data_IF_414958795891
#
_entry.id   IF_414958795891
#
_cell.length_a   1.000
_cell.length_b   1.000
_cell.length_c   1.000
_cell.angle_alpha   90.00
_cell.angle_beta   90.00
_cell.angle_gamma   90.00
#
_symmetry.space_group_name_H-M   'P 1'
#
loop_
_entity.id
_entity.type
_entity.pdbx_description
1 polymer ?
#
# COMPACT_ATOMS: atom_id res chain seq x y z
N UNK A 1 -21.59 19.29 2.83
CA UNK A 1 -21.48 17.93 3.80
C UNK A 1 -22.03 18.47 4.91
N UNK A 2 -23.09 17.22 5.39
CA UNK A 2 -23.46 17.81 6.70
C UNK A 2 -22.24 17.68 7.66
N UNK A 3 -22.45 18.61 8.35
CA UNK A 3 -21.13 19.46 9.69
C UNK A 3 -20.50 17.96 10.53
N UNK A 4 -21.40 16.78 10.71
CA UNK A 4 -20.64 15.56 11.60
C UNK A 4 -20.07 14.63 11.04
N UNK A 5 -20.34 14.92 9.44
CA UNK A 5 -19.09 13.87 8.16
C UNK A 5 -18.75 14.85 7.47
N UNK A 6 -19.05 15.88 7.44
CA UNK A 6 -17.28 16.67 7.55
C UNK A 6 -16.40 16.55 8.52
N UNK A 7 -16.77 16.85 9.57
CA UNK A 7 -16.00 16.57 10.51
C UNK A 7 -15.00 15.18 10.95
N UNK A 8 -15.67 13.83 11.15
CA UNK A 8 -15.44 13.02 10.79
C UNK A 8 -14.17 12.75 9.79
N UNK A 9 -14.38 12.96 8.30
CA UNK A 9 -13.12 13.03 6.72
C UNK A 9 -12.41 13.87 7.29
N UNK A 10 -12.42 15.30 7.97
CA UNK A 10 -11.29 16.06 8.75
C UNK A 10 -10.43 15.61 9.58
N UNK A 11 -11.00 14.35 10.72
CA UNK A 11 -10.01 13.94 11.34
C UNK A 11 -9.38 12.80 10.67
N UNK A 12 -9.91 12.45 9.94
CA UNK A 12 -9.55 11.29 9.18
C UNK A 12 -8.37 11.57 8.16
N UNK A 13 -8.52 12.89 7.51
CA UNK A 13 -7.31 13.52 6.56
C UNK A 13 -6.33 13.91 7.39
N UNK A 14 -6.15 14.21 8.44
CA UNK A 14 -5.40 14.87 9.81
C UNK A 14 -4.75 13.77 10.23
N UNK A 15 -5.06 12.44 10.69
CA UNK A 15 -4.73 11.60 11.21
C UNK A 15 -3.73 10.84 9.54
N UNK A 16 -4.46 10.66 8.49
CA UNK A 16 -3.46 9.96 7.41
C UNK A 16 -2.34 11.13 7.23
N UNK A 17 -2.55 12.74 7.09
CA UNK A 17 -1.74 13.27 6.96
C UNK A 17 -0.44 13.10 7.52
N UNK A 18 -0.73 13.34 9.04
CA UNK A 18 0.12 13.37 10.02
C UNK A 18 0.93 12.01 9.89
N UNK A 19 0.45 10.42 9.48
CA UNK A 19 0.93 9.16 9.54
C UNK A 19 1.88 9.68 8.22
N UNK A 20 1.99 9.63 7.02
CA UNK A 20 2.55 9.55 5.55
C UNK A 20 3.25 10.59 5.82
N UNK A 21 3.18 12.31 6.32
CA UNK A 21 4.21 12.96 6.29
C UNK A 21 5.61 12.60 7.66
N UNK A 22 5.32 11.70 8.70
CA UNK A 22 6.36 11.56 9.17
C UNK A 22 7.54 10.34 8.65
N UNK A 23 6.68 10.29 7.44
CA UNK A 23 7.66 8.84 6.56
C UNK A 23 8.63 9.63 5.81
N UNK A 24 8.89 10.81 5.94
CA UNK A 24 9.74 11.56 5.17
C UNK A 24 10.76 11.48 5.39
N UNK A 25 12.43 10.74 4.72
CA UNK A 25 13.12 10.49 5.19
C UNK A 25 14.39 11.48 4.74
N UNK A 26 14.94 11.78 5.33
CA UNK A 26 16.33 13.00 5.42
C UNK A 26 17.30 12.74 4.06
N UNK A 27 17.43 13.68 3.32
CA UNK A 27 18.46 13.32 2.35
C UNK A 27 20.10 13.69 2.91
N UNK A 28 20.54 11.93 2.72
CA UNK A 28 22.06 12.09 3.37
C UNK A 28 22.95 11.69 2.12
N UNK A 29 24.10 12.36 2.30
CA UNK A 29 25.48 11.99 1.69
C UNK A 29 25.95 11.39 2.24
N UNK A 30 26.82 10.79 1.60
CA UNK A 30 27.84 9.09 1.90
C UNK A 30 28.80 9.26 1.23
N UNK A 31 29.84 9.36 2.54
CA UNK A 31 31.06 9.23 1.67
C UNK A 31 32.03 8.28 2.49
N UNK A 32 32.39 7.39 1.77
CA UNK A 32 33.07 6.40 2.42
C UNK A 32 34.59 6.36 2.38
N UNK A 33 34.62 6.83 1.09
CA UNK A 33 36.04 7.30 0.45
C UNK A 33 36.23 8.28 0.12
N UNK A 34 37.53 9.52 1.03
CA UNK A 34 37.70 10.56 0.73
C UNK A 34 37.77 11.14 -0.74
N UNK A 35 37.21 11.81 -1.41
CA UNK A 35 36.77 12.42 -2.29
C UNK A 35 35.46 11.80 -3.15
N UNK A 36 34.63 10.81 -3.12
CA UNK A 36 33.95 10.40 -3.50
C UNK A 36 32.94 10.66 -2.12
N UNK A 37 31.72 11.24 -3.10
CA UNK A 37 30.43 11.35 -2.59
C UNK A 37 29.37 10.87 -3.30
N UNK A 38 28.43 10.18 -2.53
CA UNK A 38 27.03 9.17 -3.14
C UNK A 38 26.05 9.93 -2.57
N UNK A 39 25.06 10.30 -3.02
CA UNK A 39 23.27 10.51 -2.05
C UNK A 39 22.64 10.12 -3.06
N UNK A 40 21.52 10.05 -2.25
CA UNK A 40 20.17 9.97 -3.07
C UNK A 40 18.85 11.06 -2.62
N UNK A 41 18.53 11.36 -3.59
CA UNK A 41 17.85 12.45 -3.53
C UNK A 41 16.08 12.32 -3.95
N UNK A 42 15.33 12.69 -3.64
CA UNK A 42 13.92 12.49 -3.46
C UNK A 42 13.22 13.36 -4.87
N UNK A 43 12.52 12.84 -6.04
CA UNK A 43 11.28 13.22 -6.51
C UNK A 43 9.99 12.16 -6.67
N UNK A 44 8.90 13.71 -6.97
CA UNK A 44 7.70 12.98 -6.91
C UNK A 44 7.79 12.15 -8.29
N UNK A 45 6.57 11.05 -8.71
CA UNK A 45 5.98 10.86 -9.87
C UNK A 45 5.12 12.04 -10.24
N UNK A 46 5.81 12.54 -11.68
CA UNK A 46 5.45 13.64 -12.36
C UNK A 46 3.25 13.30 -12.49
N UNK A 47 2.91 12.29 -12.79
CA UNK A 47 1.50 12.33 -13.01
C UNK A 47 1.20 10.80 -12.20
N UNK A 48 -0.01 10.95 -11.60
CA UNK A 48 -0.68 9.53 -11.06
C UNK A 48 -2.23 9.55 -10.84
N UNK A 49 -2.64 8.35 -11.26
CA UNK A 49 -3.83 7.85 -11.28
C UNK A 49 -4.52 7.47 -10.33
N UNK A 50 -5.67 7.49 -9.62
CA UNK A 50 -5.97 7.14 -8.17
C UNK A 50 -7.24 6.37 -8.57
N UNK A 51 -7.16 5.18 -8.39
CA UNK A 51 -8.83 4.74 -8.61
C UNK A 51 -9.30 4.29 -7.46
N UNK A 52 -10.91 4.91 -6.89
CA UNK A 52 -11.69 4.89 -6.19
C UNK A 52 -12.51 3.64 -6.62
N UNK A 53 -12.70 2.30 -5.48
CA UNK A 53 -14.04 1.93 -6.04
C UNK A 53 -15.36 2.74 -5.64
N UNK A 54 -16.15 2.21 -6.45
CA UNK A 54 -17.98 2.63 -6.39
C UNK A 54 -18.83 1.75 -7.17
N UNK A 55 -19.93 1.84 -7.28
CA UNK A 55 -20.81 0.69 -7.32
C UNK A 55 -21.68 -0.14 -5.94
N UNK A 56 -21.55 -1.20 -5.70
CA UNK A 56 -22.00 -1.68 -4.72
C UNK A 56 -21.45 -1.11 -3.55
N UNK A 57 -20.68 -0.57 -3.32
CA UNK A 57 -20.58 0.62 -1.72
C UNK A 57 -19.62 1.48 -2.78
N UNK A 58 -19.55 2.89 -1.65
CA UNK A 58 -18.93 3.88 -2.67
C UNK A 58 -17.64 4.73 -1.21
N UNK A 59 -16.55 4.37 -1.58
CA UNK A 59 -15.62 4.40 -0.34
C UNK A 59 -15.10 5.95 -0.68
N UNK A 60 -15.24 6.90 0.23
CA UNK A 60 -14.62 8.58 0.79
C UNK A 60 -13.05 7.91 1.26
N UNK A 61 -12.98 7.10 1.86
CA UNK A 61 -11.52 6.90 2.59
C UNK A 61 -10.51 6.59 1.66
N UNK A 62 -11.02 5.47 0.52
CA UNK A 62 -10.09 5.40 -0.64
C UNK A 62 -9.25 6.30 -0.88
N UNK A 63 -10.48 7.70 -1.28
CA UNK A 63 -9.70 8.94 -1.72
C UNK A 63 -8.47 9.66 -1.06
N UNK A 64 -9.00 9.29 0.66
CA UNK A 64 -8.38 10.44 1.53
C UNK A 64 -6.61 9.19 1.15
N UNK A 65 -6.66 7.66 1.38
CA UNK A 65 -5.78 6.74 1.40
C UNK A 65 -4.97 6.63 0.10
N UNK A 66 -5.12 7.25 -0.95
CA UNK A 66 -4.89 7.46 -2.11
C UNK A 66 -4.18 8.89 -2.39
N UNK A 67 -5.05 10.10 -2.13
CA UNK A 67 -5.14 11.47 -2.34
C UNK A 67 -3.59 12.00 -1.62
N UNK A 68 -3.68 12.04 -0.57
CA UNK A 68 -2.98 12.31 0.98
C UNK A 68 -1.54 12.13 0.89
N UNK A 69 -0.81 10.81 0.31
CA UNK A 69 0.55 10.69 0.03
C UNK A 69 0.86 11.73 -1.12
N UNK A 70 0.18 11.41 -1.78
CA UNK A 70 0.16 12.15 -3.51
C UNK A 70 0.54 13.51 -3.14
N UNK A 71 -0.64 14.32 -2.45
CA UNK A 71 -0.37 15.48 -2.09
C UNK A 71 0.89 15.75 -1.52
N UNK A 72 1.49 15.11 -0.55
CA UNK A 72 2.80 15.35 0.63
C UNK A 72 3.77 15.09 -0.71
N UNK A 73 3.73 13.83 -1.62
CA UNK A 73 4.80 13.78 -2.24
C UNK A 73 4.96 15.01 -3.82
N UNK A 74 3.89 15.88 -3.40
CA UNK A 74 3.97 16.44 -5.08
C UNK A 74 3.79 16.13 -6.30
N UNK A 75 2.81 15.19 -6.44
CA UNK A 75 2.71 14.93 -7.64
C UNK A 75 1.84 16.09 -8.31
N UNK A 76 2.31 16.43 -9.62
CA UNK A 76 1.57 17.70 -10.09
C UNK A 76 0.40 17.20 -10.87
N UNK A 77 0.23 16.24 -11.49
CA UNK A 77 -1.01 15.70 -12.16
C UNK A 77 -1.65 14.22 -11.55
N UNK A 78 -2.96 14.66 -10.91
CA UNK A 78 -3.45 13.46 -10.12
C UNK A 78 -4.82 13.49 -10.77
N UNK A 79 -5.47 12.26 -11.08
CA UNK A 79 -6.28 11.75 -11.33
C UNK A 79 -7.11 10.64 -11.06
N UNK A 80 -8.18 11.23 -10.14
CA UNK A 80 -9.08 10.04 -9.69
C UNK A 80 -10.12 9.83 -10.47
N UNK A 81 -10.34 8.55 -10.31
CA UNK A 81 -11.35 7.61 -11.38
C UNK A 81 -12.19 7.25 -10.54
N UNK A 82 -13.53 7.24 -10.66
CA UNK A 82 -14.55 6.53 -9.90
C UNK A 82 -15.81 6.93 -10.68
N UNK A 83 -16.39 5.28 -10.95
CA UNK A 83 -17.62 5.36 -11.25
C UNK A 83 -18.28 6.16 -10.95
N UNK A 84 -19.45 7.02 -11.76
CA UNK A 84 -20.82 7.79 -11.67
C UNK A 84 -21.91 6.81 -10.81
N UNK A 85 -22.49 7.67 -10.06
CA UNK A 85 -23.92 7.28 -9.65
C UNK A 85 -24.85 6.88 -10.93
N UNK A 86 -26.17 6.44 -10.92
CA UNK A 86 -27.27 5.64 -11.86
C UNK A 86 -27.44 7.53 -12.88
N UNK A 87 -27.54 8.16 -11.90
CA UNK A 87 -28.01 9.60 -12.32
C UNK A 87 -26.70 10.57 -12.55
N UNK A 88 -25.53 9.75 -13.01
CA UNK A 88 -24.38 10.51 -13.52
C UNK A 88 -23.69 10.85 -12.17
N UNK A 89 -24.17 11.61 -11.43
CA UNK A 89 -23.68 12.56 -10.28
C UNK A 89 -22.09 11.34 -9.77
N UNK A 90 -21.43 12.14 -9.09
CA UNK A 90 -20.17 10.98 -8.14
C UNK A 90 -20.64 12.01 -6.55
N UNK A 91 -20.48 10.87 -5.90
CA UNK A 91 -20.53 11.03 -4.06
C UNK A 91 -19.64 12.32 -3.98
N UNK A 92 -20.35 13.14 -3.48
CA UNK A 92 -20.20 14.12 -2.82
C UNK A 92 -19.09 14.12 -1.40
N UNK A 93 -19.21 13.31 -0.96
CA UNK A 93 -17.96 13.16 -0.44
C UNK A 93 -16.65 12.48 -0.57
N UNK A 94 -16.93 11.62 -2.08
CA UNK A 94 -15.61 11.42 -2.51
C UNK A 94 -15.22 13.00 -3.26
N UNK A 95 -15.92 13.73 -3.66
CA UNK A 95 -15.35 14.91 -4.24
C UNK A 95 -14.90 15.90 -3.48
N UNK A 96 -15.58 15.89 -1.75
CA UNK A 96 -14.73 16.65 -0.83
C UNK A 96 -13.55 16.09 -0.50
N UNK A 97 -12.95 14.95 -0.16
CA UNK A 97 -11.98 14.30 0.02
C UNK A 97 -11.04 14.32 -1.25
N UNK A 98 -11.05 14.50 -2.51
CA UNK A 98 -10.57 14.84 -3.81
C UNK A 98 -10.17 16.41 -3.59
N UNK A 99 -10.84 17.29 -3.31
CA UNK A 99 -10.83 18.52 -3.43
C UNK A 99 -9.52 18.89 -2.15
N UNK A 100 -9.98 18.25 -0.74
CA UNK A 100 -9.02 18.74 0.26
C UNK A 100 -7.49 17.96 -0.07
N UNK A 101 -7.11 16.83 -0.25
CA UNK A 101 -6.03 16.13 -1.16
C UNK A 101 -5.63 16.84 -2.26
N UNK A 102 -6.06 18.11 -2.82
CA UNK A 102 -5.59 18.42 -4.03
C UNK A 102 -5.83 17.76 -4.74
N UNK A 103 -6.51 16.63 -5.50
CA UNK A 103 -6.71 16.29 -6.97
C UNK A 103 -7.04 16.71 -7.70
N UNK A 104 -6.38 17.32 -8.68
CA UNK A 104 -6.24 18.00 -9.84
C UNK A 104 -7.10 17.47 -11.08
N UNK A 105 -7.71 15.90 -10.95
CA UNK A 105 -8.82 15.65 -12.35
C UNK A 105 -9.63 14.60 -11.80
N UNK A 106 -11.02 14.87 -12.02
CA UNK A 106 -11.94 13.48 -11.41
C UNK A 106 -12.37 13.07 -13.22
N UNK A 107 -12.16 11.57 -13.19
CA UNK A 107 -12.50 10.64 -14.48
C UNK A 107 -13.49 9.96 -13.96
N UNK A 108 -15.01 10.67 -14.28
CA UNK A 108 -16.29 9.36 -14.16
C UNK A 108 -16.45 8.60 -14.58
N UNK A 109 -15.05 7.70 -14.06
CA UNK A 109 -15.27 6.12 -14.64
C UNK A 109 -14.84 5.03 -13.79
N UNK A 110 -15.45 3.82 -14.00
CA UNK A 110 -15.05 2.66 -13.04
C UNK A 110 -14.38 1.60 -14.01
N UNK A 111 -13.92 0.53 -13.46
CA UNK A 111 -13.55 -0.54 -13.79
C UNK A 111 -11.60 -0.40 -14.92
N UNK A 112 -12.18 -1.40 -15.59
CA UNK A 112 -10.85 -2.06 -16.22
C UNK A 112 -10.52 -0.40 -17.68
N UNK A 113 -11.84 0.30 -18.29
CA UNK A 113 -11.63 1.01 -19.17
C UNK A 113 -11.09 2.07 -18.48
N UNK A 114 -11.61 2.57 -17.11
CA UNK A 114 -11.17 3.58 -16.41
C UNK A 114 -9.25 3.90 -16.17
N UNK A 115 -8.94 2.14 -15.71
CA UNK A 115 -6.97 2.31 -15.49
C UNK A 115 -6.95 2.44 -16.94
N UNK A 116 -7.11 1.98 -18.25
CA UNK A 116 -6.94 1.97 -19.59
C UNK A 116 -6.45 3.44 -20.14
N UNK A 117 -8.06 4.29 -19.35
CA UNK A 117 -8.04 5.59 -20.13
C UNK A 117 -6.90 6.39 -19.33
N UNK A 118 -6.60 6.03 -18.07
CA UNK A 118 -5.53 6.77 -17.61
C UNK A 118 -4.42 6.36 -17.82
N UNK A 119 -3.92 4.87 -17.87
CA UNK A 119 -2.39 4.37 -18.46
C UNK A 119 -2.20 5.24 -19.88
N UNK A 120 -3.27 5.03 -20.69
CA UNK A 120 -2.51 5.58 -22.35
C UNK A 120 -3.13 6.99 -22.44
N UNK A 121 -4.14 7.71 -21.96
CA UNK A 121 -4.91 9.20 -22.16
C UNK A 121 -5.58 9.08 -23.15
N UNK A 122 -6.38 9.73 -22.59
CA UNK A 122 -7.36 10.17 -23.89
C UNK A 122 -7.98 11.42 -24.31
N UNK A 123 -8.55 11.98 -25.30
CA UNK A 123 -8.98 13.32 -25.61
C UNK A 123 -9.43 14.53 -23.95
N UNK A 124 -9.64 13.26 -23.26
CA UNK A 124 -10.20 13.99 -21.98
C UNK A 124 -9.04 13.92 -20.30
N UNK A 125 -8.57 12.53 -20.80
CA UNK A 125 -8.23 11.67 -19.52
C UNK A 125 -6.56 11.72 -19.44
N UNK A 126 -5.54 12.77 -18.66
CA UNK A 126 -4.28 13.06 -18.71
C UNK A 126 -3.87 11.66 -18.68
N UNK A 127 -2.91 11.27 -19.48
CA UNK A 127 -1.78 9.95 -19.38
C UNK A 127 -0.89 10.21 -18.01
N UNK A 128 -0.89 8.79 -17.34
CA UNK A 128 -0.28 8.81 -15.90
C UNK A 128 0.48 7.84 -15.92
N UNK A 129 1.23 7.87 -15.37
CA UNK A 129 2.71 6.84 -15.11
C UNK A 129 3.08 6.12 -14.25
N UNK A 130 2.13 6.38 -12.94
CA UNK A 130 1.28 5.30 -12.13
C UNK A 130 0.19 5.19 -11.87
N UNK A 131 -0.78 4.04 -11.42
CA UNK A 131 -1.77 3.87 -11.27
C UNK A 131 -1.95 3.18 -9.80
N UNK A 132 -2.69 3.51 -9.13
CA UNK A 132 -3.33 2.93 -7.65
C UNK A 132 -4.71 2.81 -7.26
N UNK A 133 -4.65 2.05 -6.17
CA UNK A 133 -6.29 1.81 -5.50
C UNK A 133 -6.12 0.92 -5.97
N UNK A 134 -7.17 0.22 -4.69
CA UNK A 134 -7.80 -1.01 -4.45
C UNK A 134 -9.09 -1.51 -5.80
N UNK A 135 -9.55 -2.50 -6.09
CA UNK A 135 -10.98 -2.72 -6.78
C UNK A 135 -11.14 -4.58 -7.14
N UNK A 136 -12.38 -4.79 -7.36
CA UNK A 136 -12.58 -5.66 -7.58
C UNK A 136 -11.52 -6.63 -9.07
N UNK A 137 -11.66 -7.84 -8.73
CA UNK A 137 -10.67 -8.72 -10.11
C UNK A 137 -10.74 -8.20 -11.16
N UNK A 138 -11.62 -7.48 -11.72
CA UNK A 138 -11.22 -7.08 -12.92
C UNK A 138 -10.44 -5.84 -13.03
N UNK A 139 -10.61 -4.64 -12.36
CA UNK A 139 -9.57 -3.02 -12.02
C UNK A 139 -8.07 -4.08 -11.86
N UNK A 140 -7.91 -4.89 -10.84
CA UNK A 140 -6.50 -5.73 -10.38
C UNK A 140 -6.11 -6.09 -11.60
N UNK A 141 -6.93 -6.84 -12.37
CA UNK A 141 -6.62 -7.65 -13.54
C UNK A 141 -5.74 -6.81 -14.80
N UNK A 142 -6.87 -5.28 -14.93
CA UNK A 142 -6.14 -4.47 -15.47
C UNK A 142 -4.87 -4.13 -15.35
N UNK A 143 -4.88 -3.71 -14.13
CA UNK A 143 -3.52 -2.68 -13.48
C UNK A 143 -2.76 -4.02 -13.88
N UNK A 144 -2.72 -4.92 -13.49
CA UNK A 144 -1.59 -6.09 -13.82
C UNK A 144 -1.38 -6.54 -14.98
N UNK A 145 -2.31 -5.83 -15.93
CA UNK A 145 -2.00 -6.47 -17.66
C UNK A 145 -1.18 -4.93 -18.17
N UNK A 146 -1.93 -3.87 -17.77
CA UNK A 146 -1.18 -2.66 -18.61
C UNK A 146 0.17 -2.13 -17.67
N UNK A 147 0.47 -2.79 -16.87
CA UNK A 147 1.78 -2.40 -16.33
C UNK A 147 2.98 -3.07 -17.25
N UNK A 148 2.85 -4.07 -17.58
CA UNK A 148 3.56 -4.50 -19.08
C UNK A 148 3.43 -3.89 -20.48
N UNK A 149 2.56 -3.09 -20.38
CA UNK A 149 2.29 -2.70 -21.76
C UNK A 149 2.67 -1.81 -22.06
N UNK A 150 2.72 -1.08 -23.65
CA UNK A 150 3.50 -0.39 -24.36
C UNK A 150 3.19 1.31 -23.49
N UNK A 151 2.49 1.36 -23.00
CA UNK A 151 1.67 2.66 -22.15
C UNK A 151 2.69 3.01 -21.18
N UNK A 152 3.94 2.23 -21.12
CA UNK A 152 4.82 2.87 -20.13
C UNK A 152 4.36 3.30 -18.31
N UNK A 153 3.74 2.80 -18.25
CA UNK A 153 2.78 2.77 -16.69
C UNK A 153 3.21 1.85 -15.76
N UNK A 154 3.54 1.90 -14.55
CA UNK A 154 3.53 1.09 -13.11
C UNK A 154 2.49 1.47 -12.23
N UNK A 155 1.94 0.01 -11.30
CA UNK A 155 1.13 0.27 -10.46
C UNK A 155 1.91 0.19 -9.08
N UNK A 156 0.96 -0.06 -8.17
CA UNK A 156 1.31 -0.02 -6.76
C UNK A 156 1.31 -1.27 -6.56
N UNK A 157 0.24 -2.04 -6.24
CA UNK A 157 0.19 -3.24 -5.96
C UNK A 157 -1.06 -4.41 -6.39
N UNK A 158 -1.03 -5.50 -6.79
CA UNK A 158 -2.77 -6.21 -7.10
C UNK A 158 -3.00 -6.04 -5.49
N UNK A 159 -4.18 -5.56 -5.54
CA UNK A 159 -5.02 -4.95 -4.50
C UNK A 159 -6.65 -5.59 -4.66
N UNK A 160 -6.92 -6.74 -4.57
CA UNK A 160 -8.30 -7.42 -5.15
C UNK A 160 -9.35 -7.20 -3.64
N UNK A 161 -10.15 -8.34 -3.84
CA UNK A 161 -11.02 -8.34 -2.75
C UNK A 161 -10.62 -8.83 -1.48
N UNK A 162 -11.24 -8.18 -0.05
CA UNK A 162 -10.12 -7.84 0.95
C UNK A 162 -9.93 -9.19 1.95
N UNK A 163 -9.70 -8.86 2.78
CA UNK A 163 -8.68 -10.48 3.21
C UNK A 163 -8.53 -9.68 4.84
N UNK A 164 -9.64 -10.66 5.97
CA UNK A 164 -8.84 -10.57 7.13
C UNK A 164 -8.58 -11.35 8.22
N UNK A 165 -6.95 -11.86 8.57
CA UNK A 165 -6.73 -12.84 9.58
C UNK A 165 -6.89 -12.53 11.14
N UNK A 166 -7.80 -13.35 11.99
CA UNK A 166 -7.81 -12.64 13.48
C UNK A 166 -6.93 -13.87 13.98
N UNK A 167 -6.03 -13.76 15.07
CA UNK A 167 -5.50 -14.40 15.74
C UNK A 167 -6.32 -14.04 17.17
N UNK A 168 -6.99 -15.32 18.12
CA UNK A 168 -7.73 -15.18 19.29
C UNK A 168 -7.32 -16.02 19.93
N UNK A 169 -7.25 -15.81 21.64
CA UNK A 169 -6.69 -16.58 22.38
C UNK A 169 -8.15 -16.64 23.29
N UNK A 170 -8.25 -17.04 24.37
CA UNK A 170 -9.17 -17.40 25.56
C UNK A 170 -9.36 -15.89 26.36
N UNK A 171 -8.79 -14.58 26.02
CA UNK A 171 -9.01 -13.11 26.51
C UNK A 171 -9.88 -12.88 25.53
N UNK A 172 -9.71 -13.38 24.28
CA UNK A 172 -11.08 -12.52 23.13
C UNK A 172 -11.93 -12.58 23.45
N UNK A 173 -13.25 -11.66 23.39
CA UNK A 173 -14.48 -11.84 23.34
C UNK A 173 -14.70 -12.13 22.30
N UNK A 174 -15.90 -12.92 22.50
CA UNK A 174 -16.72 -13.89 21.14
C UNK A 174 -17.45 -12.91 20.62
N UNK A 175 -17.87 -11.72 20.75
CA UNK A 175 -18.76 -10.72 20.53
C UNK A 175 -17.55 -9.38 19.45
N UNK A 176 -16.82 -9.41 19.93
CA UNK A 176 -15.67 -8.59 18.63
C UNK A 176 -14.83 -9.08 18.10
N UNK A 177 -14.42 -10.60 18.20
CA UNK A 177 -14.30 -11.62 17.40
C UNK A 177 -15.09 -11.33 15.96
N UNK A 178 -16.63 -11.99 15.99
CA UNK A 178 -17.34 -12.09 15.50
C UNK A 178 -17.12 -11.04 14.68
N UNK A 179 -17.24 -9.86 15.00
CA UNK A 179 -17.44 -9.04 14.41
C UNK A 179 -16.31 -8.08 14.02
N UNK A 180 -15.36 -8.53 13.92
CA UNK A 180 -14.26 -8.09 13.34
C UNK A 180 -13.82 -8.88 11.69
N UNK A 181 -14.34 -10.36 12.20
CA UNK A 181 -14.41 -10.96 10.99
C UNK A 181 -15.66 -10.84 9.86
N UNK A 182 -17.04 -10.29 10.71
CA UNK A 182 -17.65 -9.65 9.92
C UNK A 182 -17.74 -8.18 9.16
N UNK A 183 -16.94 -7.51 9.95
CA UNK A 183 -16.69 -5.99 9.24
C UNK A 183 -15.86 -5.90 7.93
N UNK A 184 -14.56 -7.10 7.05
CA UNK A 184 -14.60 -7.53 6.21
C UNK A 184 -15.53 -8.48 5.06
N UNK A 185 -15.83 -9.47 5.86
CA UNK A 185 -16.89 -10.21 5.31
C UNK A 185 -18.23 -9.46 4.15
N UNK A 186 -18.22 -8.56 4.80
CA UNK A 186 -19.83 -7.41 4.37
C UNK A 186 -19.17 -7.19 2.70
N UNK A 187 -17.55 -6.56 2.76
CA UNK A 187 -17.05 -6.47 2.02
C UNK A 187 -17.53 -6.46 0.16
N UNK A 188 -17.35 -7.63 0.13
CA UNK A 188 -17.85 -8.21 -1.35
C UNK A 188 -18.23 -9.76 -1.04
N UNK A 189 -18.41 -10.60 -1.54
CA UNK A 189 -18.80 -11.96 -1.40
C UNK A 189 -17.60 -12.80 -2.29
N UNK A 190 -16.68 -12.00 -2.29
CA UNK A 190 -15.44 -12.77 -3.21
C UNK A 190 -14.36 -12.25 -1.83
N UNK A 191 -14.21 -11.67 -0.94
CA UNK A 191 -13.81 -11.59 0.15
C UNK A 191 -13.48 -12.53 1.32
N UNK A 192 -12.09 -12.99 1.53
CA UNK A 192 -12.16 -14.06 2.42
C UNK A 192 -11.64 -13.60 4.25
N UNK A 193 -12.02 -14.35 5.29
CA UNK A 193 -11.63 -14.39 6.66
C UNK A 193 -11.45 -15.33 7.00
N UNK A 194 -10.19 -15.04 8.14
CA UNK A 194 -9.57 -16.39 8.71
C UNK A 194 -10.12 -15.60 10.38
N UNK A 195 -10.22 -17.37 10.88
CA UNK A 195 -9.97 -17.23 12.86
C UNK A 195 -8.66 -18.39 12.71
N UNK A 196 -8.14 -17.70 13.48
CA UNK A 196 -6.84 -18.36 14.15
C UNK A 196 -7.10 -18.79 15.33
N UNK A 197 -7.44 -19.47 16.20
CA UNK A 197 -7.30 -19.90 17.64
C UNK A 197 -6.29 -20.42 18.00
N UNK A 198 -5.50 -19.65 19.58
CA UNK A 198 -4.22 -19.71 19.80
C UNK A 198 -4.38 -20.52 21.40
N UNK A 199 -4.02 -21.49 21.26
CA UNK A 199 -4.14 -22.43 22.33
C UNK A 199 -5.20 -22.64 23.12
N UNK A 200 -5.51 -22.92 24.31
CA UNK A 200 -6.79 -23.64 24.54
C UNK A 200 -7.94 -22.47 25.37
N UNK A 201 -9.39 -23.03 25.30
CA UNK A 201 -9.58 -22.79 26.36
C UNK A 201 -10.30 -21.05 25.19
N UNK A 202 -10.67 -21.15 24.16
CA UNK A 202 -11.10 -20.81 23.58
C UNK A 202 -12.92 -20.96 23.83
N UNK A 203 -14.00 -20.38 23.37
CA UNK A 203 -15.43 -20.78 22.83
C UNK A 203 -15.87 -20.59 21.49
N UNK A 204 -15.02 -21.41 20.91
CA UNK A 204 -15.59 -21.42 19.01
C UNK A 204 -17.06 -21.22 19.20
N UNK A 205 -18.03 -22.03 20.16
CA UNK A 205 -18.93 -22.35 20.17
C UNK A 205 -19.91 -21.01 20.00
N UNK A 206 -19.44 -20.01 20.92
CA UNK A 206 -19.68 -18.77 21.35
C UNK A 206 -19.68 -17.70 20.16
N UNK A 207 -18.40 -17.95 19.38
CA UNK A 207 -18.14 -17.30 18.14
C UNK A 207 -18.71 -17.15 17.14
N UNK A 208 -19.05 -18.62 16.83
CA UNK A 208 -19.70 -19.05 15.74
C UNK A 208 -21.54 -18.59 15.97
N UNK A 209 -21.49 -18.75 17.32
CA UNK A 209 -23.19 -17.93 17.62
C UNK A 209 -23.12 -16.53 17.55
N UNK A 210 -21.96 -15.86 17.88
CA UNK A 210 -22.16 -14.53 17.40
C UNK A 210 -22.24 -14.40 15.73
N UNK A 211 -21.39 -14.84 15.34
CA UNK A 211 -21.00 -14.56 13.83
C UNK A 211 -22.29 -14.60 13.04
N UNK A 212 -23.62 -15.98 13.34
CA UNK A 212 -24.47 -16.25 12.47
C UNK A 212 -25.32 -14.78 13.05
N UNK A 213 -25.42 -14.80 14.76
CA UNK A 213 -26.39 -13.29 14.68
C UNK A 213 -26.29 -12.67 14.47
N UNK A 214 -24.76 -11.72 14.19
CA UNK A 214 -24.77 -10.92 13.77
C UNK A 214 -24.85 -10.34 12.16
N UNK A 215 -24.28 -11.68 11.18
CA UNK A 215 -24.43 -11.48 9.91
C UNK A 215 -26.14 -11.66 9.52
N UNK A 216 -27.12 -12.31 10.54
CA UNK A 216 -28.57 -12.35 10.05
C UNK A 216 -29.08 -10.72 9.66
N UNK A 217 -28.05 -10.28 10.68
CA UNK A 217 -29.20 -8.68 11.07
C UNK A 217 -28.01 -7.47 10.42
N UNK A 218 -27.29 -7.71 9.55
CA UNK A 218 -26.30 -7.00 8.68
C UNK A 218 -27.20 -6.63 7.61
N UNK A 219 -27.40 -5.49 6.90
CA UNK A 219 -28.09 -5.49 5.82
C UNK A 219 -27.11 -5.85 4.78
N UNK A 220 -25.65 -6.24 4.72
CA UNK A 220 -25.39 -6.99 3.60
C UNK A 220 -24.63 -8.36 4.23
N UNK A 221 -25.64 -8.85 4.78
CA UNK A 221 -25.43 -10.61 5.46
C UNK A 221 -25.67 -11.48 4.53
N UNK A 222 -26.19 -10.90 3.29
CA UNK A 222 -25.75 -12.09 1.99
C UNK A 222 -24.38 -11.90 1.80
N UNK A 223 -24.00 -11.15 1.50
CA UNK A 223 -22.33 -10.72 1.00
C UNK A 223 -21.98 -11.65 2.13
N UNK A 224 -22.01 -10.90 3.59
CA UNK A 224 -20.86 -11.72 4.16
C UNK A 224 -21.47 -12.99 4.21
N UNK A 225 -22.28 -13.54 4.23
CA UNK A 225 -22.31 -14.87 3.98
C UNK A 225 -21.41 -15.78 3.24
N UNK A 226 -21.67 -15.16 2.09
CA UNK A 226 -20.93 -15.55 0.71
C UNK A 226 -19.81 -15.67 0.98
N UNK A 227 -19.14 -14.83 1.62
CA UNK A 227 -17.51 -14.36 2.11
C UNK A 227 -16.68 -15.47 3.12
N UNK A 228 -18.09 -16.28 4.04
CA UNK A 228 -18.21 -16.99 4.71
C UNK A 228 -18.10 -18.74 4.54
N UNK A 229 -18.91 -18.81 3.19
CA UNK A 229 -18.76 -20.19 2.51
C UNK A 229 -17.35 -20.38 2.45
N UNK A 230 -16.51 -19.66 2.07
CA UNK A 230 -14.61 -19.78 1.70
C UNK A 230 -14.37 -19.31 2.68
N UNK A 231 -14.62 -19.42 4.10
CA UNK A 231 -13.65 -18.64 4.95
C UNK A 231 -13.66 -19.64 6.47
N UNK A 232 -12.38 -20.29 6.52
CA UNK A 232 -12.00 -20.84 7.85
C UNK A 232 -11.14 -20.77 9.26
N UNK A 233 -11.91 -21.69 10.19
CA UNK A 233 -11.54 -21.64 11.38
C UNK A 233 -9.68 -22.43 10.89
N UNK A 234 -8.76 -21.87 12.08
CA UNK A 234 -7.37 -23.01 12.51
C UNK A 234 -7.15 -22.69 13.86
N UNK A 235 -7.26 -24.04 14.32
CA UNK A 235 -6.59 -24.04 15.65
C UNK A 235 -5.33 -24.24 15.45
N UNK A 236 -4.79 -23.85 16.41
CA UNK A 236 -2.79 -23.59 16.76
C UNK A 236 -2.56 -23.98 18.16
N UNK A 237 -1.51 -24.65 18.34
CA UNK A 237 -1.11 -25.12 19.66
C UNK A 237 -1.00 -24.04 20.58
N UNK A 238 -0.44 -22.84 19.63
CA UNK A 238 -0.03 -21.71 20.66
C UNK A 238 0.20 -20.52 19.43
N UNK A 239 0.74 -19.44 20.47
CA UNK A 239 0.98 -18.12 19.69
C UNK A 239 1.74 -18.45 18.42
N UNK A 240 3.51 -18.98 18.75
CA UNK A 240 4.02 -19.06 17.58
C UNK A 240 3.65 -20.02 16.42
N UNK A 241 3.28 -21.07 16.64
CA UNK A 241 1.94 -21.76 15.86
C UNK A 241 0.93 -20.47 14.65
N UNK A 242 0.21 -20.41 15.56
CA UNK A 242 -0.77 -19.19 14.80
C UNK A 242 0.29 -18.09 13.83
N UNK A 243 1.04 -17.48 14.52
CA UNK A 243 1.99 -16.98 13.45
C UNK A 243 2.38 -16.97 12.48
N UNK A 244 3.30 -18.49 12.55
CA UNK A 244 3.65 -19.13 11.88
C UNK A 244 2.44 -20.01 10.08
N UNK A 245 1.45 -19.92 11.20
CA UNK A 245 0.62 -19.58 9.76
C UNK A 245 0.30 -18.93 9.16
N UNK A 246 -0.02 -17.80 10.37
CA UNK A 246 -0.13 -15.98 9.40
C UNK A 246 0.89 -15.73 8.19
N UNK A 247 1.94 -15.94 8.78
CA UNK A 247 2.98 -15.84 7.85
C UNK A 247 3.03 -16.50 6.99
N UNK A 248 2.39 -17.87 6.88
CA UNK A 248 2.55 -18.23 5.51
C UNK A 248 1.31 -18.21 4.67
N UNK A 249 -0.10 -17.71 5.10
CA UNK A 249 -0.87 -17.13 4.88
C UNK A 249 -0.53 -15.64 4.18
N UNK A 250 0.18 -14.70 4.63
CA UNK A 250 0.38 -13.47 4.55
C UNK A 250 -1.12 -12.68 4.61
N UNK A 251 -1.67 -12.05 5.55
CA UNK A 251 -3.09 -11.54 5.08
C UNK A 251 -2.93 -10.48 4.92
N UNK A 252 -3.53 -9.61 3.87
CA UNK A 252 -3.56 -8.31 4.05
C UNK A 252 -4.24 -7.31 5.24
N UNK A 253 -4.92 -7.81 6.06
CA UNK A 253 -5.01 -7.37 7.69
C UNK A 253 -4.68 -8.25 8.40
N UNK A 254 -4.11 -8.21 9.91
CA UNK A 254 -3.61 -9.34 10.73
C UNK A 254 -4.65 -8.72 11.82
N UNK A 255 -5.59 -8.80 12.63
CA UNK A 255 -5.52 -8.36 14.21
C UNK A 255 -5.16 -9.52 15.01
N UNK A 256 -4.38 -9.06 16.28
CA UNK A 256 -4.48 -9.97 17.08
C UNK A 256 -4.51 -9.80 18.33
N UNK A 257 -5.87 -10.60 18.62
CA UNK A 257 -6.81 -10.45 19.82
C UNK A 257 -6.19 -11.21 20.61
N UNK A 258 -5.12 -10.99 21.21
CA UNK A 258 -4.39 -11.92 22.74
C UNK A 258 -4.03 -11.02 23.72
N UNK A 259 -3.92 -11.65 24.71
CA UNK A 259 -3.51 -11.36 25.82
C UNK A 259 -1.58 -10.86 25.44
N UNK A 260 -1.23 -9.37 25.91
CA UNK A 260 0.23 -8.57 25.35
C UNK A 260 0.66 -9.16 23.97
N UNK A 261 -0.56 -8.71 23.23
CA UNK A 261 -0.26 -8.51 21.44
C UNK A 261 0.57 -7.94 21.28
N UNK A 262 1.39 -6.70 22.01
CA UNK A 262 2.23 -6.26 21.62
C UNK A 262 3.87 -7.11 21.41
N UNK A 263 3.99 -8.07 22.32
CA UNK A 263 5.21 -8.68 22.42
C UNK A 263 5.50 -9.74 21.66
N UNK A 264 4.40 -9.85 20.44
CA UNK A 264 4.51 -10.61 19.62
C UNK A 264 5.00 -9.89 18.21
N UNK A 265 5.09 -8.65 18.26
CA UNK A 265 4.90 -8.22 17.06
C UNK A 265 6.54 -8.70 16.09
N UNK A 266 7.85 -8.71 16.85
CA UNK A 266 9.11 -9.23 16.14
C UNK A 266 8.66 -10.52 15.24
N UNK A 267 7.84 -11.59 15.74
CA UNK A 267 7.35 -12.48 14.96
C UNK A 267 6.31 -12.97 13.59
N UNK A 268 5.84 -11.10 13.60
CA UNK A 268 4.97 -10.91 12.14
C UNK A 268 6.24 -10.58 10.82
N UNK A 269 6.09 -11.26 9.64
CA UNK A 269 6.91 -11.35 8.51
C UNK A 269 6.40 -11.26 7.60
N UNK A 270 4.66 -11.40 7.32
CA UNK A 270 4.02 -11.10 6.55
C UNK A 270 2.66 -10.41 6.58
N UNK A 271 2.33 -9.39 6.43
CA UNK A 271 0.85 -8.98 6.90
C UNK A 271 1.24 -7.33 6.29
N UNK A 272 -0.34 -6.86 5.42
CA UNK A 272 0.09 -5.81 4.84
C UNK A 272 -0.10 -5.00 5.99
N UNK A 273 -1.69 -4.90 6.87
CA UNK A 273 -1.42 -3.99 8.17
C UNK A 273 -2.02 -4.52 9.46
N UNK A 274 -1.37 -4.69 10.30
CA UNK A 274 -1.41 -5.05 11.80
C UNK A 274 -2.34 -4.30 12.87
N UNK A 275 -3.09 -5.32 13.60
CA UNK A 275 -3.75 -4.26 14.30
C UNK A 275 -3.71 -5.34 15.99
N UNK A 276 -3.00 -4.41 17.07
CA UNK A 276 -2.93 -5.16 18.22
C UNK A 276 -3.65 -4.84 19.37
N UNK A 277 -4.63 -5.52 19.80
CA UNK A 277 -5.13 -5.97 20.86
C UNK A 277 -6.61 -5.84 21.12
N UNK A 278 -7.46 -5.93 21.74
CA UNK A 278 -8.89 -5.74 22.08
C UNK A 278 -9.62 -4.52 21.34
N UNK A 279 -8.85 -3.46 21.27
CA UNK A 279 -9.30 -2.13 21.25
C UNK A 279 -8.81 -1.43 19.70
N UNK A 280 -8.51 -2.10 18.84
CA UNK A 280 -8.01 -1.59 17.76
C UNK A 280 -9.05 -2.61 16.61
N UNK A 281 -10.11 -2.59 16.21
CA UNK A 281 -10.69 -3.57 15.06
C UNK A 281 -9.87 -3.12 13.86
N UNK A 282 -10.06 -3.86 12.92
CA UNK A 282 -9.21 -3.37 11.39
C UNK A 282 -10.12 -1.93 11.01
N UNK A 283 -11.46 -1.51 10.97
CA UNK A 283 -12.33 -0.63 11.14
C UNK A 283 -11.62 1.05 11.40
N UNK A 284 -11.01 1.20 12.20
CA UNK A 284 -9.48 2.14 12.36
C UNK A 284 -9.18 2.54 11.35
N UNK A 285 -8.08 1.27 10.79
CA UNK A 285 -7.59 1.54 9.95
C UNK A 285 -8.11 2.19 8.73
N UNK A 286 -8.85 1.21 7.85
CA UNK A 286 -9.67 1.66 7.49
C UNK A 286 -10.26 3.05 7.09
N UNK A 287 -10.54 3.53 7.96
CA UNK A 287 -11.05 5.24 7.88
C UNK A 287 -9.66 6.37 8.39
N UNK A 288 -9.26 5.97 9.80
CA UNK A 288 -8.69 7.46 10.71
C UNK A 288 -7.59 7.01 11.26
N UNK A 289 -7.03 5.88 11.24
CA UNK A 289 -5.84 5.37 12.60
C UNK A 289 -4.74 6.36 12.10
N UNK A 290 -4.27 6.42 10.40
CA UNK A 290 -3.72 7.16 9.70
C UNK A 290 -3.05 6.13 8.94
N UNK A 291 -3.03 4.77 9.34
CA UNK A 291 -2.35 4.16 8.56
C UNK A 291 -3.08 3.78 7.07
N UNK A 292 -2.59 3.28 6.09
CA UNK A 292 -3.28 3.02 4.75
C UNK A 292 -3.61 2.29 4.89
N UNK A 293 -4.99 1.71 3.80
CA UNK A 293 -6.05 0.35 3.95
C UNK A 293 -5.82 -0.03 2.47
N UNK A 294 -5.22 0.65 1.32
CA UNK A 294 -4.58 0.28 -0.05
C UNK A 294 -3.46 -0.85 0.53
N UNK A 295 -3.71 -1.76 0.34
CA UNK A 295 -2.62 -2.92 1.01
C UNK A 295 -2.92 -4.43 0.01
N UNK A 296 -1.78 -4.85 0.01
CA UNK A 296 -1.97 -6.29 -0.57
C UNK A 296 -2.40 -7.35 -0.36
N UNK A 297 -3.39 -8.08 -1.49
CA UNK A 297 -4.15 -9.19 -1.23
C UNK A 297 -3.59 -10.33 -1.60
N UNK A 298 -4.38 -11.32 -1.35
CA UNK A 298 -4.01 -12.64 -2.12
C UNK A 298 -2.45 -13.17 -1.76
N UNK A 299 -2.28 -12.95 -0.77
CA UNK A 299 -0.49 -13.43 -0.52
C UNK A 299 0.95 -12.46 -0.80
N UNK A 300 0.32 -11.37 -1.90
CA UNK A 300 1.43 -10.60 -1.99
C UNK A 300 1.96 -9.55 -0.78
N UNK A 301 0.85 -10.00 0.22
CA UNK A 301 2.20 -9.30 1.25
C UNK A 301 3.24 -9.90 1.70
N UNK A 302 3.33 -10.92 1.28
CA UNK A 302 4.67 -11.87 1.58
C UNK A 302 6.21 -10.87 0.69
N UNK A 303 5.68 -10.02 -0.38
CA UNK A 303 6.96 -8.74 -1.29
C UNK A 303 6.31 -7.75 -1.19
N UNK A 304 5.14 -7.43 -0.73
CA UNK A 304 4.69 -6.08 -1.48
C UNK A 304 4.39 -5.45 -0.01
N UNK A 305 4.62 -4.07 0.26
CA UNK A 305 3.71 -3.47 1.25
C UNK A 305 2.80 -2.66 0.94
N UNK A 306 1.83 -2.12 1.82
CA UNK A 306 0.48 -1.06 1.75
C UNK A 306 1.20 -0.17 0.98
N UNK A 307 0.22 1.10 0.60
CA UNK A 307 0.50 2.25 -0.48
C UNK A 307 0.87 3.21 0.93
N UNK A 308 1.74 3.43 0.47
CA UNK A 308 2.97 5.21 1.36
C UNK A 308 3.32 5.60 0.91
N UNK A 309 4.18 6.93 1.55
CA UNK A 309 4.75 8.22 0.46
C UNK A 309 5.58 7.84 -0.19
N UNK A 310 6.33 6.48 -0.07
CA UNK A 310 7.72 6.38 -1.44
C UNK A 310 6.68 5.58 -2.23
N UNK A 311 5.58 5.24 -2.28
CA UNK A 311 4.77 4.94 -3.15
C UNK A 311 4.47 5.54 -4.53
N UNK A 312 4.54 6.79 -4.05
CA UNK A 312 4.21 7.94 -4.81
C UNK A 312 6.05 9.13 -5.37
N UNK A 313 7.35 8.40 -4.88
CA UNK A 313 8.50 8.70 -5.20
C UNK A 313 9.19 8.17 -6.05
N UNK A 314 10.05 8.83 -6.43
CA UNK A 314 11.00 7.90 -7.20
C UNK A 314 13.03 8.21 -6.53
N UNK A 315 13.70 7.74 -6.37
CA UNK A 315 14.79 7.79 -5.50
C UNK A 315 16.22 7.72 -6.35
N UNK A 316 16.96 9.40 -6.90
CA UNK A 316 17.64 9.07 -7.77
C UNK A 316 18.89 9.05 -7.53
N UNK A 317 19.87 8.65 -7.57
CA UNK A 317 21.32 8.15 -7.01
C UNK A 317 21.98 9.59 -7.60
N UNK A 318 23.31 10.00 -6.83
CA UNK A 318 23.84 11.16 -7.72
C UNK A 318 25.19 10.63 -6.57
N UNK A 319 26.00 10.75 -7.32
CA UNK A 319 27.32 10.91 -7.36
C UNK A 319 28.33 11.99 -7.95
N UNK A 320 29.27 12.26 -6.90
CA UNK A 320 30.11 13.27 -7.54
C UNK A 320 31.63 12.78 -6.48
N UNK A 321 32.74 13.04 -7.82
CA UNK A 321 34.10 12.43 -7.31
C UNK A 321 34.79 14.03 -7.56
N UNK A 322 35.51 14.07 -6.31
CA UNK A 322 37.08 15.30 -6.28
C UNK A 322 37.90 14.42 -7.58
N UNK A 323 39.19 15.36 -8.03
CA UNK A 323 40.46 14.72 -8.36
C UNK A 323 40.77 12.98 -7.55
N UNK A 324 41.17 13.72 -6.08
CA UNK A 324 41.44 13.02 -5.24
C UNK A 324 40.92 11.66 -5.00
N UNK A 325 39.66 11.38 -5.45
CA UNK A 325 38.50 10.80 -5.50
C UNK A 325 38.63 9.34 -6.54
N UNK A 326 39.04 10.29 -7.54
CA UNK A 326 39.07 9.60 -9.00
C UNK A 326 40.54 9.05 -8.69
N UNK A 327 41.61 9.53 -8.35
CA UNK A 327 42.66 8.93 -8.23
C UNK A 327 42.62 7.62 -7.65
N UNK A 328 41.80 7.38 -6.48
CA UNK A 328 41.82 6.69 -5.77
C UNK A 328 40.84 5.43 -5.53
N UNK A 329 39.75 6.01 -6.62
CA UNK A 329 38.60 4.91 -6.81
C UNK A 329 39.15 4.28 -8.15
N UNK A 330 39.42 5.21 -9.47
CA UNK A 330 39.57 4.73 -10.89
C UNK A 330 40.36 3.36 -10.90
N UNK A 331 41.68 3.64 -10.56
CA UNK A 331 42.61 1.81 -10.86
C UNK A 331 41.52 0.66 -10.61
N UNK A 332 40.71 1.05 -9.59
CA UNK A 332 39.80 -0.46 -9.31
C UNK A 332 38.82 -0.31 -10.18
N UNK A 333 38.29 0.28 -10.89
CA UNK A 333 37.03 0.23 -11.96
C UNK A 333 37.61 -0.24 -12.89
N UNK A 334 38.75 0.77 -13.30
CA UNK A 334 39.66 -0.07 -14.60
C UNK A 334 39.64 -1.21 -14.89
N UNK A 335 40.16 -2.05 -13.43
CA UNK A 335 40.75 -3.31 -13.25
C UNK A 335 39.23 -4.27 -13.67
N UNK A 336 38.20 -3.96 -12.77
CA UNK A 336 36.72 -4.57 -13.07
C UNK A 336 36.58 -4.45 -14.38
N UNK A 337 36.31 -3.67 -15.07
CA UNK A 337 36.13 -3.27 -16.52
C UNK A 337 36.74 -4.02 -17.56
N UNK A 338 38.54 -4.19 -16.86
CA UNK A 338 38.91 -5.19 -17.96
C UNK A 338 39.33 -6.40 -17.62
N UNK A 339 38.53 -6.96 -16.53
CA UNK A 339 37.74 -8.46 -16.21
C UNK A 339 36.78 -8.27 -16.79
N UNK A 340 35.62 -7.54 -16.76
CA UNK A 340 34.55 -7.04 -17.44
C UNK A 340 34.64 -7.63 -19.19
N UNK A 341 35.88 -7.24 -19.96
CA UNK A 341 36.17 -6.71 -21.01
C UNK A 341 35.33 -5.45 -21.79
N UNK A 342 35.10 -4.54 -21.19
CA UNK A 342 34.42 -3.55 -21.43
C UNK A 342 35.76 -2.07 -20.89
N UNK A 343 35.98 -1.94 -22.26
CA UNK A 343 37.46 -1.41 -22.70
C UNK A 343 36.59 -0.01 -22.39
N UNK A 344 35.51 0.74 -23.09
CA UNK A 344 35.32 1.87 -23.18
C UNK A 344 35.03 2.19 -21.90
N UNK A 345 34.52 1.53 -20.58
CA UNK A 345 34.03 1.62 -19.65
C UNK A 345 35.62 1.96 -18.87
N UNK A 346 36.67 1.16 -18.92
CA UNK A 346 38.05 1.38 -18.67
C UNK A 346 38.54 2.96 -18.93
N UNK A 347 38.71 2.88 -20.77
CA UNK A 347 39.27 4.18 -20.75
C UNK A 347 38.60 5.63 -20.50
N UNK A 348 37.00 5.75 -20.46
CA UNK A 348 36.45 6.64 -19.56
C UNK A 348 36.84 7.44 -18.44
N UNK A 349 37.55 6.23 -17.37
CA UNK A 349 38.65 6.62 -16.34
C UNK A 349 39.82 6.67 -16.46
N UNK A 350 40.61 6.26 -17.41
CA UNK A 350 42.28 6.06 -17.57
C UNK A 350 42.32 7.37 -18.04
N UNK A 351 41.81 8.06 -18.87
CA UNK A 351 41.92 8.97 -19.71
C UNK A 351 42.24 10.59 -18.80
N UNK A 352 40.88 10.28 -17.66
CA UNK A 352 40.79 11.29 -16.99
C UNK A 352 41.73 11.40 -15.64
N UNK A 353 42.22 9.91 -15.31
CA UNK A 353 43.07 9.94 -14.87
C UNK A 353 44.76 10.28 -15.52
N UNK A 354 45.01 10.06 -16.58
CA UNK A 354 46.37 10.72 -17.42
C UNK A 354 45.86 12.24 -17.65
N UNK A 355 45.15 13.01 -17.48
CA UNK A 355 44.86 14.32 -17.89
C UNK A 355 45.19 15.21 -16.16
N UNK A 356 44.37 14.27 -15.08
CA UNK A 356 44.99 14.15 -13.52
C UNK A 356 46.42 14.46 -13.34
N UNK A 357 47.40 13.37 -14.25
CA UNK A 357 48.94 13.19 -14.11
C UNK A 357 49.25 14.34 -14.02
N UNK A 358 49.12 14.69 -15.76
CA UNK A 358 49.53 15.54 -16.82
C UNK A 358 49.57 17.04 -16.26
N UNK A 359 48.76 17.14 -15.69
CA UNK A 359 48.45 18.52 -14.81
C UNK A 359 49.33 19.00 -13.39
N UNK A 360 50.19 17.41 -12.75
CA UNK A 360 50.92 17.64 -11.58
C UNK A 360 52.05 17.98 -12.02
N UNK A 361 52.51 17.81 -12.76
CA UNK A 361 53.61 17.33 -14.01
C UNK A 361 54.05 18.82 -14.46
N UNK A 362 53.79 19.74 -14.57
CA UNK A 362 53.43 20.98 -14.46
C UNK A 362 53.97 22.17 -13.64
#
# INVERSE_FOLDING_TARGET
LDPAVKEAFDVAYDNIYAFHVSQKSPEKTVENMKGVRCKRITRCIGSVGLYVPGGTAVLPSTALMLAVPAQIAGCKTVVLATPPSCDGSICKEVLYCAKKAGVTHILKAGGAQAISAMAWGTASCPKVEKIFGPGNQYVTAAKMILQNSEAMVSIDMPAGPSEVLVIADKYANPVHVAADLLSQAEHGPDSQVVLVIAGDGVDLGAIEAEVSKQCDALPRGDFASKALGHSFTVFARDMVEALSFSNMYAPEHLIINVKDAEQWEELIENAGSVFLGQWTPESVGDYASGTNHVLPTYGYARMYSGVSLNSFLKYITVQSLTEEGLRRLGPYVAKMAEVEGLEAHKRAVTLRLQEVEATVTV
#
